data_IF_975514217120
#
_entry.id   IF_975514217120
#
_cell.length_a   1.000
_cell.length_b   1.000
_cell.length_c   1.000
_cell.angle_alpha   90.00
_cell.angle_beta   90.00
_cell.angle_gamma   90.00
#
_symmetry.space_group_name_H-M   'P 1'
#
loop_
_entity.id
_entity.type
_entity.pdbx_description
1 polymer ?
#
# COMPACT_ATOMS: atom_id res chain seq x y z
N UNK A 1 14.49 -26.58 3.34
CA UNK A 1 13.72 -25.93 1.78
C UNK A 1 13.21 -24.94 2.38
N UNK A 2 13.33 -24.10 1.58
CA UNK A 2 12.58 -22.61 1.34
C UNK A 2 10.95 -22.82 1.57
N UNK A 3 9.89 -22.45 2.35
CA UNK A 3 8.89 -22.46 1.97
C UNK A 3 7.93 -22.23 0.85
N UNK A 4 7.37 -22.59 0.10
CA UNK A 4 6.54 -22.20 -0.71
C UNK A 4 5.37 -21.37 -0.66
N UNK A 5 5.61 -20.32 -0.70
CA UNK A 5 4.69 -18.91 -0.70
C UNK A 5 3.40 -18.96 -1.50
N UNK A 6 2.49 -19.51 -1.46
CA UNK A 6 1.46 -19.20 -2.37
C UNK A 6 0.13 -18.39 -2.02
N UNK A 7 -0.68 -17.13 -3.04
CA UNK A 7 -1.80 -16.73 -2.32
C UNK A 7 -2.50 -17.65 -1.38
N UNK A 8 -2.82 -18.72 -2.38
CA UNK A 8 -3.98 -19.02 -1.36
C UNK A 8 -3.36 -19.79 0.35
N UNK A 9 -2.46 -19.86 0.60
CA UNK A 9 -1.97 -20.00 2.03
C UNK A 9 -2.01 -18.41 2.17
N UNK A 10 -1.61 -17.74 2.09
CA UNK A 10 -1.85 -16.13 2.57
C UNK A 10 -3.16 -15.58 2.92
N UNK A 11 -4.04 -15.86 1.82
CA UNK A 11 -5.51 -15.71 2.12
C UNK A 11 -6.12 -16.30 2.59
N UNK A 12 -5.76 -17.65 3.04
CA UNK A 12 -6.37 -18.67 4.06
C UNK A 12 -6.07 -18.13 5.39
N UNK A 13 -4.47 -18.00 5.76
CA UNK A 13 -4.14 -17.25 6.87
C UNK A 13 -4.34 -15.98 7.43
N UNK A 14 -4.94 -15.28 6.26
CA UNK A 14 -5.49 -13.95 6.21
C UNK A 14 -7.15 -13.99 6.92
N UNK A 15 -7.83 -14.73 6.48
CA UNK A 15 -9.37 -15.09 6.84
C UNK A 15 -9.49 -15.75 8.06
N UNK A 16 -8.83 -17.03 8.27
CA UNK A 16 -8.77 -17.57 9.27
C UNK A 16 -8.23 -17.04 10.62
N UNK A 17 -7.33 -15.80 10.60
CA UNK A 17 -6.68 -14.91 11.84
C UNK A 17 -7.69 -13.74 11.66
N UNK A 18 -8.21 -13.06 11.24
CA UNK A 18 -8.64 -11.86 10.92
C UNK A 18 -8.56 -10.62 10.63
N UNK A 19 -7.22 -11.07 9.48
CA UNK A 19 -6.77 -10.21 8.90
C UNK A 19 -7.71 -9.32 7.85
N UNK A 20 -8.02 -10.08 6.92
CA UNK A 20 -8.56 -9.87 5.65
C UNK A 20 -9.78 -10.70 5.65
N UNK A 21 -11.47 -10.35 5.03
CA UNK A 21 -12.02 -10.83 5.11
C UNK A 21 -12.34 -10.55 3.84
N UNK A 22 -13.13 -11.50 3.17
CA UNK A 22 -14.52 -10.92 2.01
C UNK A 22 -15.55 -9.87 2.30
N UNK A 23 -15.44 -9.05 1.52
CA UNK A 23 -16.44 -7.65 1.82
C UNK A 23 -17.73 -8.01 1.79
N UNK A 24 -18.86 -7.68 2.68
CA UNK A 24 -20.07 -8.30 2.64
C UNK A 24 -20.98 -9.75 2.10
N UNK A 25 -19.90 -10.76 3.12
CA UNK A 25 -19.47 -12.18 2.63
C UNK A 25 -21.39 -13.10 2.66
N UNK A 26 -22.17 -12.54 3.93
CA UNK A 26 -23.22 -13.22 4.37
C UNK A 26 -24.56 -12.35 3.06
N UNK A 27 -24.05 -11.85 1.93
CA UNK A 27 -24.80 -11.53 0.68
C UNK A 27 -23.84 -12.03 -0.37
N UNK A 28 -22.90 -12.62 -0.37
CA UNK A 28 -22.42 -13.43 -1.56
C UNK A 28 -21.41 -12.45 -1.93
N UNK A 29 -21.07 -11.69 -1.10
CA UNK A 29 -19.34 -10.76 -1.34
C UNK A 29 -19.75 -9.78 -2.86
N UNK A 30 -18.68 -8.92 -2.68
CA UNK A 30 -18.58 -7.84 -4.19
C UNK A 30 -17.17 -8.39 -4.52
N UNK A 31 -16.96 -8.76 -5.93
CA UNK A 31 -16.12 -9.01 -6.61
C UNK A 31 -14.67 -8.04 -6.47
N UNK A 32 -13.88 -9.09 -5.62
CA UNK A 32 -12.54 -8.30 -5.21
C UNK A 32 -12.59 -7.08 -4.36
N UNK A 33 -13.92 -6.86 -3.42
CA UNK A 33 -14.26 -6.19 -2.35
C UNK A 33 -13.59 -7.04 -1.22
N UNK A 34 -12.89 -6.18 -0.37
CA UNK A 34 -12.00 -6.82 0.94
C UNK A 34 -12.48 -6.01 1.84
N UNK A 35 -12.75 -6.80 3.15
CA UNK A 35 -12.64 -5.78 4.82
C UNK A 35 -11.84 -6.09 5.47
N UNK A 36 -11.06 -5.15 6.26
CA UNK A 36 -9.76 -5.75 6.89
C UNK A 36 -10.54 -5.50 8.94
N UNK A 37 -10.08 -7.12 9.25
CA UNK A 37 -10.92 -7.46 10.31
C UNK A 37 -9.73 -6.65 11.51
N UNK A 38 -10.08 -7.57 12.74
CA UNK A 38 -9.44 -6.94 13.88
C UNK A 38 -8.13 -6.80 13.45
N UNK A 39 -6.97 -8.07 13.46
CA UNK A 39 -5.72 -7.51 13.06
C UNK A 39 -5.23 -7.07 12.00
N UNK A 40 -6.31 -7.12 10.62
CA UNK A 40 -5.69 -6.31 9.63
C UNK A 40 -6.15 -4.86 9.91
N UNK A 41 -6.97 -4.38 10.48
CA UNK A 41 -7.18 -2.55 10.95
C UNK A 41 -5.83 -2.00 11.74
N UNK A 42 -5.58 -2.95 12.92
CA UNK A 42 -4.33 -2.75 13.45
C UNK A 42 -2.79 -2.84 12.62
N UNK A 43 -3.04 -3.86 12.01
CA UNK A 43 -1.60 -4.07 11.17
C UNK A 43 -1.75 -2.35 9.75
N UNK A 44 -2.96 -3.01 9.38
CA UNK A 44 -2.65 -1.80 8.19
C UNK A 44 -2.49 -0.19 8.43
N UNK A 45 -2.95 0.02 10.21
CA UNK A 45 -2.91 1.48 10.81
C UNK A 45 -1.48 1.71 10.84
N UNK A 46 -0.87 0.17 11.70
CA UNK A 46 0.56 0.25 12.18
C UNK A 46 1.71 0.54 10.81
N UNK A 47 0.89 0.41 9.42
CA UNK A 47 1.58 0.83 8.23
C UNK A 47 1.61 1.65 7.64
N UNK A 48 0.43 2.73 8.12
CA UNK A 48 0.20 3.91 7.71
C UNK A 48 0.90 4.84 8.83
N UNK A 49 1.17 4.46 10.43
CA UNK A 49 2.01 5.26 10.99
C UNK A 49 3.20 4.99 10.69
N UNK A 50 3.75 3.90 10.09
CA UNK A 50 5.21 3.81 9.87
C UNK A 50 5.66 4.60 9.06
N UNK A 51 4.84 4.93 7.86
CA UNK A 51 4.86 5.26 6.99
C UNK A 51 5.24 7.58 6.82
N UNK A 52 3.97 7.60 7.44
CA UNK A 52 3.59 9.00 8.68
C UNK A 52 4.76 9.42 9.05
N UNK A 53 5.19 8.78 9.98
CA UNK A 53 6.81 9.00 10.78
C UNK A 53 7.76 9.15 9.85
N UNK A 54 7.88 8.39 9.07
CA UNK A 54 9.07 8.87 8.11
C UNK A 54 9.18 9.97 7.05
N UNK A 55 7.92 9.57 6.64
CA UNK A 55 7.84 10.78 5.22
C UNK A 55 7.38 12.18 5.77
N UNK A 56 6.35 12.34 7.35
CA UNK A 56 5.97 13.58 7.67
C UNK A 56 6.84 13.89 8.86
N UNK A 57 6.74 13.29 9.91
CA UNK A 57 7.00 14.03 11.41
C UNK A 57 8.55 13.57 11.40
N UNK A 58 9.45 12.61 11.19
CA UNK A 58 10.91 12.77 11.44
C UNK A 58 11.30 13.76 9.95
N UNK A 59 10.40 14.29 8.92
CA UNK A 59 11.01 15.16 7.46
C UNK A 59 10.94 16.75 8.06
N UNK A 60 11.86 16.99 7.76
CA UNK A 60 12.05 18.72 8.19
C UNK A 60 11.18 19.50 6.79
N UNK A 61 11.31 18.98 5.92
CA UNK A 61 10.49 19.63 4.49
C UNK A 61 8.77 19.29 4.26
N UNK A 62 8.95 17.67 5.08
CA UNK A 62 7.01 17.49 5.03
C UNK A 62 6.17 18.06 5.69
N UNK A 63 4.58 18.61 5.30
CA UNK A 63 3.48 18.84 5.64
C UNK A 63 2.60 17.48 5.41
N UNK A 64 1.90 17.54 6.33
CA UNK A 64 0.26 16.60 5.73
C UNK A 64 -0.87 17.34 5.39
N UNK A 65 -1.77 16.94 4.50
CA UNK A 65 -2.72 17.44 4.64
C UNK A 65 -3.84 16.20 4.21
N UNK A 66 -5.14 16.23 4.88
CA UNK A 66 -6.02 15.67 4.49
C UNK A 66 -7.21 16.15 3.50
N UNK A 67 -7.01 16.04 2.46
CA UNK A 67 -8.66 16.79 1.23
C UNK A 67 -9.33 15.61 0.99
N UNK A 68 -10.55 16.68 1.03
CA UNK A 68 -11.84 16.09 0.40
C UNK A 68 -12.02 14.79 -0.66
N UNK A 69 -12.31 13.49 -0.66
CA UNK A 69 -12.56 12.85 -1.62
C UNK A 69 -13.55 13.34 -2.65
N UNK A 70 -14.35 14.15 -2.29
CA UNK A 70 -15.25 14.81 -3.49
C UNK A 70 -14.94 16.25 -3.52
N UNK A 71 -14.62 16.25 -4.77
CA UNK A 71 -14.33 17.63 -5.22
C UNK A 71 -14.35 18.24 -6.35
N UNK A 72 -14.58 19.83 -6.96
CA UNK A 72 -15.02 20.29 -7.90
C UNK A 72 -14.70 19.55 -9.13
N UNK A 73 -15.71 18.93 -10.18
CA UNK A 73 -15.21 18.39 -11.37
C UNK A 73 -14.34 18.71 -12.15
N UNK A 74 -13.96 20.13 -11.95
CA UNK A 74 -13.34 21.39 -13.11
C UNK A 74 -11.63 20.20 -12.38
N UNK A 75 -11.32 20.13 -11.54
CA UNK A 75 -10.11 19.20 -11.05
C UNK A 75 -9.90 18.40 -11.75
N UNK A 76 -10.78 17.48 -12.11
CA UNK A 76 -10.37 16.29 -12.63
C UNK A 76 -10.88 16.93 -14.38
N UNK A 77 -10.96 17.70 -14.88
CA UNK A 77 -10.75 18.12 -16.26
C UNK A 77 -9.78 19.00 -16.02
N UNK A 78 -9.21 19.44 -15.38
CA UNK A 78 -7.73 20.02 -15.36
C UNK A 78 -6.68 19.05 -15.87
N UNK A 79 -6.53 18.04 -14.71
CA UNK A 79 -5.99 17.03 -15.01
C UNK A 79 -5.89 16.10 -15.82
N UNK A 80 -6.88 16.22 -16.70
CA UNK A 80 -7.20 15.60 -18.00
C UNK A 80 -7.88 14.14 -17.49
N UNK A 81 -7.91 13.78 -16.23
CA UNK A 81 -8.99 12.08 -15.52
C UNK A 81 -10.13 12.15 -16.47
N UNK A 82 -10.67 13.25 -16.40
CA UNK A 82 -12.19 12.73 -17.09
C UNK A 82 -12.45 12.31 -18.79
N UNK A 83 -11.06 13.44 -20.06
CA UNK A 83 -10.96 12.55 -20.99
C UNK A 83 -10.22 11.38 -21.09
N UNK A 84 -9.12 11.44 -20.29
CA UNK A 84 -8.15 10.15 -20.43
C UNK A 84 -7.79 9.59 -19.76
N UNK A 85 -8.29 9.30 -18.51
CA UNK A 85 -8.24 7.97 -17.81
C UNK A 85 -8.97 6.96 -17.78
N UNK A 86 -8.89 6.04 -18.96
CA UNK A 86 -9.45 5.10 -19.63
C UNK A 86 -8.60 3.84 -19.96
N UNK A 87 -9.15 2.62 -19.73
CA UNK A 87 -8.49 1.66 -20.76
C UNK A 87 -8.96 0.92 -21.58
N UNK A 88 -8.18 0.28 -22.41
CA UNK A 88 -9.41 -0.52 -23.66
C UNK A 88 -9.78 -1.41 -23.07
N UNK A 89 -10.76 -1.42 -23.39
CA UNK A 89 -12.02 -2.52 -23.03
C UNK A 89 -12.29 -3.02 -24.14
N UNK A 90 -12.18 -4.84 -23.91
CA UNK A 90 -12.70 -5.65 -25.10
C UNK A 90 -13.58 -6.47 -24.28
N UNK A 91 -15.11 -7.07 -25.03
CA UNK A 91 -15.45 -8.25 -24.92
C UNK A 91 -15.13 -9.31 -25.52
N UNK A 92 -15.23 -10.98 -24.55
CA UNK A 92 -15.51 -12.32 -26.00
C UNK A 92 -16.75 -12.62 -26.42
N UNK A 93 -17.08 -12.39 -27.15
CA UNK A 93 -18.77 -12.64 -27.61
C UNK A 93 -19.17 -13.91 -27.73
N UNK A 94 -18.05 -14.82 -27.38
CA UNK A 94 -18.32 -16.28 -26.60
C UNK A 94 -18.73 -16.44 -25.20
N UNK A 95 -18.04 -16.37 -24.62
CA UNK A 95 -18.33 -16.67 -22.80
C UNK A 95 -18.72 -15.55 -22.17
N UNK A 96 -18.50 -14.01 -22.95
CA UNK A 96 -19.05 -12.63 -22.48
C UNK A 96 -17.62 -12.57 -21.72
N UNK A 97 -16.59 -12.90 -21.06
CA UNK A 97 -15.36 -12.45 -20.81
C UNK A 97 -14.95 -11.33 -20.54
N UNK A 98 -14.63 -10.27 -19.92
CA UNK A 98 -13.86 -9.02 -20.28
C UNK A 98 -12.77 -9.00 -19.85
N UNK A 99 -11.72 -8.07 -21.01
CA UNK A 99 -10.83 -8.85 -20.98
C UNK A 99 -10.20 -6.63 -21.33
N UNK A 100 -9.06 -5.91 -20.57
CA UNK A 100 -7.97 -5.30 -20.86
C UNK A 100 -7.57 -5.34 -22.26
N UNK A 101 -7.23 -4.73 -23.37
CA UNK A 101 -7.17 -5.29 -24.67
C UNK A 101 -5.70 -5.37 -24.54
N UNK A 102 -4.69 -4.11 -24.08
CA UNK A 102 -3.50 -3.90 -23.44
C UNK A 102 -2.64 -5.02 -22.75
N UNK A 103 -3.25 -5.27 -21.86
CA UNK A 103 -2.90 -6.88 -20.90
C UNK A 103 -3.13 -7.80 -21.66
N UNK A 104 -3.77 -8.09 -22.14
CA UNK A 104 -3.92 -9.24 -23.47
C UNK A 104 -3.11 -9.29 -24.17
N UNK A 105 -2.33 -8.36 -24.93
CA UNK A 105 -0.95 -7.96 -25.61
C UNK A 105 0.05 -8.56 -24.71
N UNK A 106 0.18 -7.76 -23.48
CA UNK A 106 1.34 -7.87 -23.01
C UNK A 106 1.96 -9.26 -22.54
N UNK A 107 0.63 -10.12 -21.94
CA UNK A 107 0.45 -11.64 -21.42
C UNK A 107 1.20 -12.29 -22.40
N UNK A 108 0.57 -11.90 -23.53
CA UNK A 108 0.80 -12.61 -25.10
C UNK A 108 2.55 -12.42 -25.46
N UNK A 109 2.82 -11.33 -25.22
CA UNK A 109 4.24 -10.76 -25.26
C UNK A 109 5.20 -11.51 -24.92
N UNK A 110 4.55 -11.56 -23.21
CA UNK A 110 5.69 -11.99 -21.74
C UNK A 110 5.48 -13.83 -22.31
N UNK A 111 4.55 -14.41 -22.96
CA UNK A 111 4.81 -15.42 -23.10
C UNK A 111 5.81 -16.27 -24.39
N UNK A 112 5.98 -15.13 -24.89
CA UNK A 112 6.66 -15.51 -26.48
C UNK A 112 7.89 -14.80 -25.96
N UNK A 113 8.30 -14.60 -24.96
CA UNK A 113 10.11 -14.27 -24.13
C UNK A 113 9.89 -13.08 -24.91
N UNK A 114 9.10 -11.82 -24.95
CA UNK A 114 9.64 -10.46 -25.29
C UNK A 114 10.17 -9.55 -23.52
N UNK A 115 11.82 -9.50 -24.16
CA UNK A 115 12.36 -8.50 -22.79
C UNK A 115 11.55 -7.20 -22.15
N UNK A 116 11.09 -6.74 -22.75
CA UNK A 116 9.90 -5.77 -22.91
C UNK A 116 8.68 -5.86 -23.12
N UNK A 117 7.86 -6.24 -22.80
CA UNK A 117 6.02 -6.32 -22.88
C UNK A 117 5.56 -5.50 -22.00
N UNK A 118 5.74 -4.66 -22.94
CA UNK A 118 3.92 -3.38 -22.49
C UNK A 118 3.61 -2.75 -24.01
N UNK A 119 2.06 -2.45 -23.68
CA UNK A 119 1.59 -1.83 -24.86
C UNK A 119 0.77 -0.47 -24.61
N UNK A 120 1.51 0.01 -23.32
CA UNK A 120 1.06 1.34 -22.96
C UNK A 120 1.24 2.74 -24.11
N UNK A 121 0.34 3.06 -24.32
CA UNK A 121 -0.34 4.58 -25.40
C UNK A 121 -0.05 3.95 -26.29
N UNK A 122 -0.35 2.22 -26.90
CA UNK A 122 -0.61 1.87 -28.03
C UNK A 122 -2.60 2.12 -28.17
N UNK A 123 -2.23 2.63 -29.52
CA UNK A 123 -3.91 2.92 -30.59
C UNK A 123 -4.82 1.82 -30.09
N UNK A 124 -6.24 2.05 -30.02
CA UNK A 124 -7.31 0.87 -30.45
C UNK A 124 -6.96 -0.06 -31.26
N UNK A 125 -6.61 0.93 -32.97
CA UNK A 125 -6.48 -0.07 -33.95
C UNK A 125 -4.74 -1.10 -33.73
N UNK A 126 -3.79 -0.33 -33.06
CA UNK A 126 -2.44 -0.91 -33.66
C UNK A 126 -3.10 -2.37 -32.10
N UNK A 127 -3.17 -2.28 -30.68
CA UNK A 127 -4.17 -3.51 -30.01
C UNK A 127 -5.08 -4.73 -30.61
N UNK A 128 -5.88 -4.17 -31.38
CA UNK A 128 -6.48 -4.90 -32.38
C UNK A 128 -5.55 -5.82 -33.58
N UNK A 129 -5.15 -4.97 -34.00
CA UNK A 129 -3.71 -5.21 -35.35
C UNK A 129 -3.03 -6.67 -34.33
N UNK A 130 -2.51 -6.14 -33.54
CA UNK A 130 -1.44 -7.11 -32.58
C UNK A 130 -2.53 -8.75 -32.34
N UNK A 131 -3.91 -8.84 -31.77
CA UNK A 131 -4.52 -9.21 -31.53
C UNK A 131 -4.88 -10.93 -32.82
N UNK A 132 -5.09 -9.68 -33.47
CA UNK A 132 -5.78 -10.33 -35.09
C UNK A 132 -4.65 -11.16 -35.01
N UNK A 133 -3.45 -10.77 -35.78
CA UNK A 133 -1.98 -10.71 -36.30
C UNK A 133 -1.26 -12.14 -35.36
N UNK A 134 -1.34 -12.17 -33.86
CA UNK A 134 -0.70 -13.75 -33.73
C UNK A 134 -1.99 -14.30 -33.12
N UNK A 135 -3.10 -14.37 -33.38
CA UNK A 135 -4.41 -14.65 -33.11
C UNK A 135 -4.51 -15.52 -31.68
N UNK A 136 -4.41 -14.47 -30.98
CA UNK A 136 -4.63 -14.35 -29.25
C UNK A 136 -6.37 -14.42 -29.15
N UNK A 137 -6.10 -15.69 -28.39
CA UNK A 137 -7.78 -16.73 -28.26
C UNK A 137 -7.68 -15.92 -26.72
N UNK A 138 -9.13 -16.03 -26.50
CA UNK A 138 -9.65 -15.67 -25.37
C UNK A 138 -8.94 -16.69 -24.14
N UNK A 139 -8.51 -15.86 -22.84
CA UNK A 139 -8.01 -17.20 -22.02
C UNK A 139 -8.84 -17.82 -21.22
N UNK A 140 -10.14 -17.71 -21.32
CA UNK A 140 -11.42 -18.42 -20.96
C UNK A 140 -12.13 -19.51 -21.83
N UNK A 141 -12.46 -19.38 -22.98
CA UNK A 141 -12.75 -19.89 -23.80
C UNK A 141 -12.23 -20.48 -24.91
N UNK A 142 -10.96 -20.32 -25.23
CA UNK A 142 -9.81 -20.35 -26.40
C UNK A 142 -10.49 -19.78 -27.37
N UNK A 143 -11.38 -19.22 -27.62
CA UNK A 143 -12.04 -18.64 -28.94
C UNK A 143 -11.18 -17.31 -29.07
N UNK A 144 -11.42 -17.14 -29.85
CA UNK A 144 -11.12 -15.79 -30.98
C UNK A 144 -11.91 -14.96 -31.35
N UNK A 145 -13.11 -14.45 -31.05
CA UNK A 145 -14.30 -13.54 -31.37
C UNK A 145 -14.40 -12.61 -30.27
N UNK A 146 -13.92 -11.59 -30.58
CA UNK A 146 -14.02 -9.91 -29.53
C UNK A 146 -15.39 -8.93 -30.30
N UNK A 147 -15.10 -8.30 -29.13
CA UNK A 147 -16.09 -6.77 -29.63
C UNK A 147 -14.69 -5.97 -29.99
N UNK A 148 -14.99 -4.93 -30.74
CA UNK A 148 -14.35 -4.03 -30.57
C UNK A 148 -13.68 -3.11 -29.63
N UNK A 149 -12.82 -2.60 -29.47
CA UNK A 149 -11.64 -2.35 -28.02
C UNK A 149 -13.02 -1.03 -28.23
N UNK A 150 -13.29 -0.40 -26.71
CA UNK A 150 -13.73 0.73 -26.56
C UNK A 150 -12.89 1.28 -24.91
N UNK A 151 -12.97 2.62 -24.91
CA UNK A 151 -12.31 3.28 -23.74
C UNK A 151 -13.32 3.13 -23.15
N UNK A 152 -12.70 2.61 -21.54
CA UNK A 152 -13.42 2.86 -20.30
C UNK A 152 -13.16 3.57 -19.19
N UNK A 153 -13.79 4.30 -18.91
CA UNK A 153 -13.41 5.48 -17.78
C UNK A 153 -13.39 4.99 -16.30
N UNK A 154 -12.21 4.90 -15.83
CA UNK A 154 -12.12 4.00 -14.34
C UNK A 154 -12.93 5.05 -13.34
N UNK A 155 -13.00 6.35 -13.85
CA UNK A 155 -13.53 7.19 -12.22
C UNK A 155 -15.25 6.45 -12.46
N UNK A 156 -14.94 6.32 -10.99
CA UNK A 156 -16.58 5.98 -10.39
C UNK A 156 -17.54 7.40 -10.26
N UNK A 157 -18.71 7.63 -11.00
CA UNK A 157 -19.35 8.84 -10.86
C UNK A 157 -20.45 9.13 -9.94
N UNK A 158 -20.70 9.35 -9.57
CA UNK A 158 -21.98 10.27 -8.24
C UNK A 158 -22.80 11.24 -8.48
N UNK A 159 -23.67 11.15 -7.82
CA UNK A 159 -24.30 12.55 -8.01
C UNK A 159 -24.64 13.87 -6.58
N UNK A 160 -24.23 14.99 -6.73
CA UNK A 160 -24.68 15.58 -5.97
C UNK A 160 -26.09 16.50 -5.64
N UNK A 161 -26.73 16.09 -4.86
CA UNK A 161 -28.28 16.98 -4.68
C UNK A 161 -29.17 16.01 -5.07
N UNK A 162 -30.38 16.61 -5.25
CA UNK A 162 -31.74 15.25 -5.87
C UNK A 162 -31.89 15.02 -7.36
N UNK A 163 -31.19 15.62 -8.08
CA UNK A 163 -31.30 15.38 -9.78
C UNK A 163 -30.02 14.24 -10.25
N UNK A 164 -30.22 13.56 -11.35
CA UNK A 164 -28.84 12.90 -11.78
C UNK A 164 -28.89 13.61 -12.95
N UNK A 165 -28.65 14.25 -12.74
CA UNK A 165 -28.24 14.88 -13.98
C UNK A 165 -26.13 15.54 -14.34
N UNK A 166 -25.74 15.88 -15.56
CA UNK A 166 -24.55 16.68 -16.12
C UNK A 166 -24.10 17.61 -14.90
N UNK A 167 -24.85 18.55 -14.99
CA UNK A 167 -24.50 19.94 -13.71
C UNK A 167 -24.31 19.42 -12.63
N UNK A 168 -24.71 18.24 -12.17
CA UNK A 168 -24.81 17.75 -10.89
C UNK A 168 -23.93 16.35 -10.41
N UNK A 169 -23.14 15.80 -11.80
CA UNK A 169 -22.06 14.92 -11.61
C UNK A 169 -20.90 15.18 -10.73
N UNK A 170 -20.39 14.36 -9.54
CA UNK A 170 -19.40 14.72 -8.99
C UNK A 170 -18.69 13.05 -9.01
N UNK A 171 -17.44 12.97 -9.08
CA UNK A 171 -16.46 11.82 -9.39
C UNK A 171 -15.98 11.58 -7.33
N UNK A 172 -15.77 9.99 -7.64
CA UNK A 172 -15.23 9.46 -6.57
C UNK A 172 -13.24 9.88 -6.70
N UNK A 173 -12.71 10.60 -5.78
CA UNK A 173 -11.17 10.56 -6.53
C UNK A 173 -10.46 9.29 -6.56
N UNK A 174 -9.89 9.23 -8.07
CA UNK A 174 -9.47 8.29 -8.67
C UNK A 174 -7.50 8.21 -7.66
N UNK A 175 -6.74 8.90 -7.12
CA UNK A 175 -5.67 9.08 -6.75
C UNK A 175 -6.11 10.51 -5.86
N UNK A 176 -5.51 10.55 -4.59
CA UNK A 176 -5.13 11.62 -3.57
C UNK A 176 -3.96 12.61 -4.54
N UNK A 177 -3.29 12.76 -5.03
CA UNK A 177 -2.11 14.08 -5.56
C UNK A 177 -3.11 15.04 -6.14
N UNK A 178 -4.07 15.33 -6.78
CA UNK A 178 -4.91 16.37 -7.40
C UNK A 178 -5.59 17.28 -5.95
N UNK A 179 -5.25 16.71 -5.48
CA UNK A 179 -6.33 17.03 -4.13
C UNK A 179 -4.90 17.76 -3.25
N UNK A 180 -3.38 17.61 -3.06
CA UNK A 180 -2.40 18.60 -2.82
C UNK A 180 -2.05 19.41 -4.34
N UNK A 181 -1.94 19.34 -5.39
CA UNK A 181 -2.02 19.89 -6.01
C UNK A 181 -2.42 21.64 -5.98
N UNK A 182 -4.26 21.36 -6.24
CA UNK A 182 -5.23 22.44 -5.61
C UNK A 182 -5.10 22.93 -4.90
N UNK A 183 -4.24 22.45 -3.31
CA UNK A 183 -4.18 23.17 -2.14
C UNK A 183 -2.55 23.41 -1.43
N UNK A 184 -1.92 23.69 -3.24
CA UNK A 184 -0.29 23.46 -2.92
C UNK A 184 -0.50 25.34 -2.64
N UNK A 185 -0.95 26.03 -2.94
CA UNK A 185 -0.56 27.51 -2.85
C UNK A 185 -1.07 27.46 -1.29
N UNK A 186 -2.26 27.11 -0.48
CA UNK A 186 -2.64 27.20 0.55
C UNK A 186 -1.95 26.55 1.68
N UNK A 187 -1.67 25.58 1.70
CA UNK A 187 -0.58 24.89 2.72
C UNK A 187 0.87 25.17 2.51
N UNK A 188 1.43 25.70 1.70
CA UNK A 188 2.82 26.39 1.28
C UNK A 188 2.73 27.86 2.00
N UNK A 189 1.31 28.64 2.19
CA UNK A 189 1.36 29.93 3.00
C UNK A 189 0.91 29.27 4.41
N UNK A 190 0.39 28.52 4.96
CA UNK A 190 -0.21 28.80 6.02
C UNK A 190 0.61 28.02 6.89
N UNK A 191 1.68 26.45 6.37
CA UNK A 191 2.47 26.20 7.06
C UNK A 191 4.13 27.24 6.65
N UNK A 192 4.10 28.22 6.26
CA UNK A 192 5.45 28.85 5.84
C UNK A 192 6.29 28.18 4.79
N UNK A 193 6.00 26.71 4.66
CA UNK A 193 7.37 26.37 3.98
C UNK A 193 7.92 27.25 2.76
N UNK A 194 9.44 26.98 2.17
CA UNK A 194 10.22 27.10 1.27
C UNK A 194 10.44 25.87 0.42
N UNK A 195 10.33 26.16 -0.94
CA UNK A 195 10.69 25.00 -1.49
C UNK A 195 12.32 25.06 -1.41
N UNK A 196 13.05 23.68 -1.16
CA UNK A 196 12.25 22.47 -1.45
C UNK A 196 11.23 21.96 -0.11
N UNK A 197 10.05 21.32 -0.72
CA UNK A 197 8.66 20.71 0.49
C UNK A 197 7.96 19.95 0.36
N UNK A 198 7.62 18.69 0.76
CA UNK A 198 6.56 17.98 0.44
C UNK A 198 5.08 18.28 1.02
N UNK A 199 4.40 17.77 0.37
CA UNK A 199 2.94 17.81 0.87
C UNK A 199 2.61 16.14 0.82
N UNK A 200 1.87 15.32 2.04
CA UNK A 200 2.13 13.92 2.40
C UNK A 200 0.34 14.05 2.82
N UNK A 201 -0.36 12.96 2.36
CA UNK A 201 -1.37 12.34 2.20
C UNK A 201 -1.56 11.18 2.28
N UNK A 202 -2.78 9.88 3.20
CA UNK A 202 -3.50 9.23 3.40
C UNK A 202 -4.59 9.76 3.08
N UNK A 203 -5.24 8.68 1.97
CA UNK A 203 -6.81 8.28 1.63
C UNK A 203 -6.88 7.31 0.92
N UNK A 204 -8.02 7.23 0.92
CA UNK A 204 -9.44 6.66 -0.15
C UNK A 204 -9.17 7.08 -1.77
N UNK A 205 -8.79 5.98 -2.09
CA UNK A 205 -9.42 6.18 -3.87
C UNK A 205 -9.93 4.84 -4.10
N UNK A 206 -10.64 5.71 -5.63
CA UNK A 206 -11.17 4.61 -6.41
C UNK A 206 -11.26 4.65 -7.85
N UNK A 207 -10.59 3.57 -8.07
CA UNK A 207 -11.28 2.94 -9.96
C UNK A 207 -11.72 2.03 -9.98
N UNK A 208 -12.87 2.16 -11.01
CA UNK A 208 -13.83 1.18 -11.66
C UNK A 208 -13.00 0.18 -12.15
N UNK A 209 -11.81 -0.75 -11.86
CA UNK A 209 -10.89 -1.45 -12.58
C UNK A 209 -11.91 -2.77 -13.38
N UNK A 210 -11.34 -2.56 -14.57
CA UNK A 210 -12.17 -3.95 -15.33
C UNK A 210 -11.55 -5.13 -15.09
N UNK A 211 -10.36 -5.46 -14.62
CA UNK A 211 -9.98 -6.96 -14.09
C UNK A 211 -9.03 -6.78 -12.68
N UNK A 212 -9.70 -6.57 -11.56
CA UNK A 212 -9.62 -6.24 -10.40
C UNK A 212 -9.30 -7.71 -9.69
N UNK A 213 -8.17 -8.36 -8.96
CA UNK A 213 -7.74 -9.43 -8.87
C UNK A 213 -6.42 -9.64 -7.39
N UNK A 214 -5.74 -10.58 -7.77
CA UNK A 214 -4.79 -10.72 -6.96
C UNK A 214 -5.04 -10.32 -5.22
N UNK A 215 -5.77 -10.77 -4.46
CA UNK A 215 -6.60 -10.23 -3.73
C UNK A 215 -6.41 -8.57 -3.16
N UNK A 216 -5.83 -8.16 -2.36
CA UNK A 216 -5.83 -6.58 -2.04
C UNK A 216 -4.82 -6.19 -3.08
N UNK A 217 -4.27 -6.33 -4.01
CA UNK A 217 -3.53 -6.07 -5.14
C UNK A 217 -3.77 -4.98 -5.85
N UNK A 218 -5.11 -5.39 -6.33
CA UNK A 218 -6.16 -4.49 -7.45
C UNK A 218 -7.59 -4.60 -7.10
N UNK A 219 -7.97 -3.85 -6.18
CA UNK A 219 -9.19 -3.28 -5.63
C UNK A 219 -9.51 -2.05 -6.56
N UNK A 220 -11.11 -2.18 -6.34
CA UNK A 220 -12.00 -0.89 -7.12
C UNK A 220 -11.76 0.49 -5.69
N UNK A 221 -11.56 0.09 -4.63
CA UNK A 221 -11.77 1.01 -3.37
C UNK A 221 -10.15 0.34 -2.82
N UNK A 222 -9.47 1.51 -2.62
CA UNK A 222 -8.50 0.96 -1.82
C UNK A 222 -7.90 2.39 -1.09
N UNK A 223 -6.55 2.30 -0.53
CA UNK A 223 -6.22 3.85 -0.02
C UNK A 223 -4.44 4.00 -0.32
N UNK A 224 -4.26 5.39 -0.61
CA UNK A 224 -3.21 5.71 -1.32
C UNK A 224 -1.91 6.21 0.08
N UNK A 225 -0.83 6.40 -0.25
CA UNK A 225 0.08 7.10 0.96
C UNK A 225 1.46 8.00 -0.09
N UNK A 226 0.59 9.20 -0.94
CA UNK A 226 1.28 9.66 -1.52
C UNK A 226 1.95 11.35 -0.88
N UNK A 227 3.09 11.15 -1.11
CA UNK A 227 3.86 12.53 -1.08
C UNK A 227 4.18 13.27 -2.87
N UNK A 228 3.50 14.72 -2.58
CA UNK A 228 3.93 15.50 -3.48
C UNK A 228 4.98 16.53 -2.96
N UNK A 229 6.27 15.85 -3.50
CA UNK A 229 7.20 16.87 -3.30
C UNK A 229 8.09 18.14 -4.30
N UNK A 230 7.88 19.67 -3.82
CA UNK A 230 8.03 20.51 -4.92
C UNK A 230 9.27 21.00 -4.51
N UNK A 231 10.81 20.94 -5.64
CA UNK A 231 11.86 20.98 -5.71
C UNK A 231 11.98 22.36 -6.70
N UNK A 232 13.20 22.91 -6.83
CA UNK A 232 13.15 24.05 -7.79
C UNK A 232 13.65 23.56 -9.61
N UNK A 233 13.26 23.86 -10.07
CA UNK A 233 13.82 23.64 -11.58
C UNK A 233 15.23 23.05 -12.14
N UNK A 234 15.19 21.95 -12.42
CA UNK A 234 16.64 21.59 -12.48
C UNK A 234 17.61 21.41 -11.07
N UNK A 235 17.12 20.92 -10.03
CA UNK A 235 17.00 20.37 -9.43
C UNK A 235 16.59 18.17 -8.77
N UNK A 236 15.53 18.41 -9.70
CA UNK A 236 14.25 17.15 -9.59
C UNK A 236 15.05 16.36 -10.13
N UNK A 237 16.30 15.67 -10.64
CA UNK A 237 16.65 14.43 -10.77
C UNK A 237 17.52 14.19 -9.45
N UNK A 238 18.18 15.06 -8.79
CA UNK A 238 19.05 15.24 -7.77
C UNK A 238 17.70 14.79 -6.29
N UNK A 239 16.52 15.33 -6.57
CA UNK A 239 15.50 14.92 -5.74
C UNK A 239 14.69 13.38 -5.99
N UNK A 240 14.79 13.61 -7.18
CA UNK A 240 14.26 11.83 -7.98
C UNK A 240 15.15 10.60 -7.02
N UNK A 241 16.73 11.11 -7.37
CA UNK A 241 17.25 9.79 -7.12
C UNK A 241 17.45 9.51 -5.23
N UNK A 242 17.30 11.00 -4.56
CA UNK A 242 16.70 11.36 -3.52
C UNK A 242 15.53 10.30 -2.67
N UNK A 243 14.66 10.50 -3.32
CA UNK A 243 13.06 10.08 -2.85
C UNK A 243 13.41 8.05 -3.21
N UNK A 244 14.01 7.82 -4.56
CA UNK A 244 13.86 6.67 -4.77
C UNK A 244 14.79 5.90 -3.64
N UNK A 245 15.98 6.28 -3.19
CA UNK A 245 16.77 5.50 -2.38
C UNK A 245 15.84 5.38 -0.91
N UNK A 246 15.47 6.74 -0.28
CA UNK A 246 14.51 6.86 0.74
C UNK A 246 13.49 5.64 0.64
N UNK A 247 12.62 5.55 -0.34
CA UNK A 247 11.66 4.66 -0.59
C UNK A 247 11.85 3.05 -0.28
N UNK A 248 13.45 2.77 -0.47
CA UNK A 248 13.65 1.13 -0.89
C UNK A 248 14.00 1.33 0.50
N UNK A 249 14.73 2.24 1.37
CA UNK A 249 15.60 1.79 2.88
C UNK A 249 14.54 2.01 4.03
N UNK A 250 13.31 2.06 3.24
CA UNK A 250 11.90 2.43 4.13
C UNK A 250 11.49 0.89 4.16
N UNK A 251 11.57 0.12 2.97
CA UNK A 251 11.10 -1.16 2.88
C UNK A 251 12.08 -2.21 3.81
N UNK A 252 13.16 -2.25 3.86
CA UNK A 252 14.35 -2.75 3.92
C UNK A 252 14.44 -2.52 5.58
N UNK A 253 14.27 -1.04 6.00
CA UNK A 253 14.14 -1.29 7.75
C UNK A 253 12.53 -1.79 7.97
N UNK A 254 11.69 -1.80 7.46
CA UNK A 254 10.59 -2.46 7.83
C UNK A 254 10.60 -4.43 7.51
N UNK A 255 12.10 -4.31 6.84
CA UNK A 255 11.89 -6.11 7.47
C UNK A 255 11.56 -7.09 5.87
N UNK A 256 11.56 -6.16 4.65
CA UNK A 256 11.46 -6.43 3.46
C UNK A 256 13.07 -7.13 3.19
N UNK A 257 12.94 -8.28 2.74
CA UNK A 257 14.03 -8.84 2.16
C UNK A 257 14.43 -8.31 0.87
N UNK A 258 15.95 -7.71 0.54
CA UNK A 258 16.30 -7.15 -0.58
C UNK A 258 15.94 -8.01 -2.08
N UNK A 259 16.27 -9.46 -1.43
CA UNK A 259 15.90 -10.47 -2.98
C UNK A 259 14.66 -10.53 -3.19
N UNK A 260 13.14 -9.87 -2.71
CA UNK A 260 12.09 -9.68 -3.28
C UNK A 260 11.88 -8.63 -3.77
N UNK A 261 12.80 -7.80 -3.60
CA UNK A 261 12.95 -6.27 -4.48
C UNK A 261 13.45 -5.96 -5.76
N UNK A 262 13.02 -5.15 -6.71
CA UNK A 262 14.01 -4.69 -7.55
C UNK A 262 13.44 -3.51 -7.61
N UNK A 263 14.37 -2.34 -8.53
CA UNK A 263 14.13 -1.40 -8.95
C UNK A 263 14.20 -1.38 -10.36
N UNK A 264 12.93 -1.28 -10.98
CA UNK A 264 13.09 -0.63 -12.88
C UNK A 264 12.88 0.30 -13.20
N UNK A 265 13.54 1.36 -13.67
CA UNK A 265 13.89 2.49 -13.87
C UNK A 265 13.01 2.47 -15.56
N UNK A 266 11.77 3.29 -16.01
CA UNK A 266 11.14 3.57 -16.93
C UNK A 266 11.87 3.72 -18.48
N UNK A 267 11.79 3.51 -19.15
CA UNK A 267 12.33 3.58 -20.75
C UNK A 267 11.91 5.13 -20.87
N UNK A 268 12.47 5.69 -22.36
CA UNK A 268 11.73 6.85 -22.87
C UNK A 268 10.79 6.39 -23.58
N UNK A 269 10.31 5.56 -23.52
CA UNK A 269 8.87 5.25 -24.51
C UNK A 269 7.65 4.34 -23.74
N UNK A 270 8.40 4.40 -22.41
CA UNK A 270 7.10 3.86 -20.92
C UNK A 270 6.79 5.71 -20.80
N UNK A 271 7.81 6.51 -20.47
CA UNK A 271 7.43 7.56 -19.75
C UNK A 271 5.79 8.16 -20.32
N UNK A 272 4.91 8.92 -18.45
CA UNK A 272 3.88 9.79 -19.23
C UNK A 272 4.59 11.04 -19.99
N UNK A 273 3.27 11.44 -20.63
CA UNK A 273 4.04 12.42 -21.05
C UNK A 273 4.22 13.76 -20.43
N UNK A 274 3.96 13.88 -19.03
CA UNK A 274 4.07 14.70 -18.30
C UNK A 274 5.57 14.50 -17.63
N UNK A 275 6.31 12.74 -17.67
CA UNK A 275 6.96 12.86 -16.22
C UNK A 275 8.78 13.17 -16.95
N UNK A 276 9.80 13.74 -16.77
CA UNK A 276 11.05 13.16 -17.40
C UNK A 276 11.90 11.82 -16.85
N UNK A 277 11.18 11.45 -15.55
CA UNK A 277 11.81 10.07 -15.21
C UNK A 277 10.80 9.79 -14.20
N UNK A 278 10.42 8.52 -14.18
CA UNK A 278 9.91 7.30 -13.16
C UNK A 278 10.56 5.94 -12.99
N UNK A 279 10.45 5.87 -11.67
CA UNK A 279 11.18 4.32 -11.43
C UNK A 279 10.05 3.59 -10.60
N UNK A 280 9.78 2.38 -10.82
CA UNK A 280 8.99 1.82 -9.67
C UNK A 280 10.14 0.67 -8.83
N UNK A 281 9.49 0.69 -7.71
CA UNK A 281 9.97 -0.08 -6.74
C UNK A 281 9.00 -1.74 -6.91
N UNK A 282 9.80 -2.71 -7.61
CA UNK A 282 8.78 -4.04 -7.53
C UNK A 282 9.20 -4.64 -6.40
N UNK A 283 8.11 -5.50 -6.00
CA UNK A 283 7.84 -6.59 -5.24
C UNK A 283 7.87 -8.45 -5.63
N UNK A 284 8.49 -9.34 -5.53
CA UNK A 284 8.27 -10.32 -6.05
C UNK A 284 7.05 -11.50 -5.20
N UNK A 285 5.27 -11.15 -5.81
CA UNK A 285 4.38 -11.95 -5.02
C UNK A 285 4.66 -13.28 -5.74
N UNK A 286 3.73 -14.15 -4.92
CA UNK A 286 3.69 -15.35 -5.11
C UNK A 286 3.01 -15.33 -6.69
N UNK A 287 2.37 -14.37 -7.37
CA UNK A 287 1.62 -14.38 -8.57
C UNK A 287 2.93 -13.32 -9.58
N UNK A 288 3.99 -13.31 -9.51
CA UNK A 288 5.16 -12.66 -10.04
C UNK A 288 5.31 -11.04 -9.69
N UNK A 289 6.44 -10.48 -10.38
CA UNK A 289 6.59 -9.35 -10.17
C UNK A 289 5.26 -8.09 -10.29
N UNK A 290 5.14 -7.26 -9.14
CA UNK A 290 4.23 -6.63 -8.95
C UNK A 290 5.19 -4.95 -8.47
N UNK A 291 4.28 -4.08 -9.20
CA UNK A 291 4.63 -2.55 -8.88
C UNK A 291 4.21 -2.63 -7.44
N UNK A 292 5.33 -2.05 -6.26
CA UNK A 292 4.52 -1.62 -5.11
C UNK A 292 4.60 -0.34 -4.85
N UNK A 293 5.66 0.50 -5.41
CA UNK A 293 5.85 1.86 -4.92
C UNK A 293 6.30 2.63 -6.90
N UNK A 294 5.73 3.40 -6.76
CA UNK A 294 6.29 4.72 -8.03
C UNK A 294 6.88 5.74 -7.61
N UNK A 295 7.98 6.16 -7.96
CA UNK A 295 8.37 7.32 -7.80
C UNK A 295 8.71 8.13 -9.16
N UNK A 296 8.21 9.31 -9.30
CA UNK A 296 8.11 9.87 -10.56
C UNK A 296 8.41 11.36 -10.98
N UNK A 297 9.17 11.80 -11.18
CA UNK A 297 9.08 13.24 -11.66
C UNK A 297 8.22 13.99 -12.64
N UNK A 298 7.20 14.68 -11.81
CA UNK A 298 5.89 15.25 -13.02
C UNK A 298 6.33 16.61 -13.39
N UNK A 299 7.56 16.99 -13.20
CA UNK A 299 7.70 18.13 -13.36
C UNK A 299 6.76 19.03 -13.20
N UNK A 300 6.50 20.67 -14.09
CA UNK A 300 5.59 21.55 -13.23
C UNK A 300 4.14 21.48 -13.93
N UNK A 301 4.19 20.28 -14.48
CA UNK A 301 2.65 19.70 -15.17
C UNK A 301 1.40 19.72 -14.70
N UNK A 302 1.22 19.30 -13.49
CA UNK A 302 0.01 19.67 -12.40
C UNK A 302 -0.17 20.99 -11.77
N UNK A 303 0.71 21.58 -11.45
CA UNK A 303 0.56 22.90 -10.57
C UNK A 303 0.19 23.94 -11.94
N UNK A 304 1.02 24.05 -13.36
CA UNK A 304 0.76 24.47 -14.55
C UNK A 304 -0.65 24.32 -15.29
N UNK A 305 -0.83 22.85 -15.33
CA UNK A 305 -2.26 22.58 -15.84
C UNK A 305 -3.53 23.41 -14.57
N UNK A 306 -3.28 23.51 -13.53
CA UNK A 306 -4.28 23.61 -12.81
C UNK A 306 -4.30 25.31 -12.78
N UNK A 307 -2.94 25.71 -12.82
CA UNK A 307 -3.17 27.43 -13.00
C UNK A 307 -3.76 28.11 -14.68
N UNK A 308 -3.35 26.95 -15.29
CA UNK A 308 -4.36 27.05 -16.87
C UNK A 308 -5.53 26.96 -16.60
N UNK A 309 -6.10 26.03 -16.23
CA UNK A 309 -7.64 25.83 -16.07
C UNK A 309 -8.63 26.71 -15.33
N UNK A 310 -7.62 27.06 -13.71
CA UNK A 310 -8.41 28.15 -13.26
C UNK A 310 -8.20 29.43 -12.93
N UNK A 311 -7.04 29.99 -14.17
CA UNK A 311 -6.94 31.34 -13.85
C UNK A 311 -5.68 31.33 -12.43
N UNK A 312 -6.18 30.81 -11.53
CA UNK A 312 -5.12 30.96 -10.69
C UNK A 312 -3.18 31.04 -10.70
N UNK A 313 -2.40 32.12 -10.03
CA UNK A 313 -1.17 31.65 -9.90
C UNK A 313 -0.79 30.29 -9.52
N UNK A 314 -0.08 29.57 -9.34
CA UNK A 314 0.33 28.79 -9.03
C UNK A 314 2.01 28.82 -8.68
N UNK A 315 2.14 29.73 -9.01
CA UNK A 315 3.95 30.10 -8.85
C UNK A 315 4.33 30.17 -7.61
N UNK A 316 5.86 30.11 -7.45
CA UNK A 316 6.43 29.91 -5.98
C UNK A 316 7.21 31.47 -6.41
N UNK A 317 7.52 32.24 -5.07
CA UNK A 317 8.07 33.52 -5.46
C UNK A 317 9.51 32.94 -4.11
N UNK A 318 10.78 32.90 -4.31
CA UNK A 318 11.77 32.53 -3.49
C UNK A 318 11.99 33.58 -2.69
N UNK A 319 11.83 33.35 -1.76
CA UNK A 319 12.08 34.59 -0.81
C UNK A 319 14.18 35.24 -0.52
N UNK A 320 14.55 34.11 -0.96
CA UNK A 320 16.07 34.80 -1.08
C UNK A 320 16.86 35.48 -1.90
N UNK A 321 16.39 34.78 -3.35
CA UNK A 321 16.39 35.23 -4.39
C UNK A 321 15.83 35.99 -5.48
N UNK A 322 14.56 35.87 -5.27
CA UNK A 322 13.23 36.73 -5.44
C UNK A 322 13.07 36.26 -7.13
N UNK A 323 13.57 35.20 -7.11
CA UNK A 323 12.82 34.55 -8.28
C UNK A 323 11.69 33.93 -8.29
N UNK A 324 10.61 33.96 -9.38
CA UNK A 324 9.35 33.44 -9.41
C UNK A 324 9.64 32.44 -10.81
N UNK A 325 9.16 31.18 -10.16
CA UNK A 325 8.83 29.59 -11.25
C UNK A 325 7.57 29.07 -10.44
N UNK A 326 7.31 27.75 -11.51
CA UNK A 326 6.63 27.17 -10.98
C UNK A 326 7.02 25.55 -10.48
N UNK A 327 7.04 25.33 -9.44
CA UNK A 327 7.92 24.05 -9.05
C UNK A 327 7.58 23.14 -10.01
N UNK A 328 8.80 21.98 -9.95
CA UNK A 328 8.83 20.47 -9.94
C UNK A 328 8.32 20.00 -9.11
N UNK A 329 7.84 18.53 -8.99
CA UNK A 329 7.00 17.73 -8.59
C UNK A 329 7.89 16.13 -8.37
N UNK A 330 8.26 15.80 -7.16
CA UNK A 330 8.33 14.59 -7.62
C UNK A 330 7.04 13.77 -6.69
N UNK A 331 6.35 12.46 -6.85
CA UNK A 331 5.85 12.09 -6.43
C UNK A 331 6.19 10.19 -6.04
N UNK A 332 6.64 10.30 -5.08
CA UNK A 332 6.26 8.96 -4.27
C UNK A 332 4.82 8.23 -3.97
N UNK A 333 4.67 7.75 -4.54
CA UNK A 333 2.96 7.16 -4.45
C UNK A 333 3.45 5.75 -4.43
N UNK A 334 2.43 5.21 -3.27
CA UNK A 334 2.06 3.94 -2.84
C UNK A 334 0.79 3.95 -1.95
N UNK A 335 0.35 2.23 -2.73
CA UNK A 335 -0.64 1.77 -2.46
C UNK A 335 -0.40 0.83 -0.06
N UNK A 336 -1.69 1.39 0.19
CA UNK A 336 -1.12 0.92 1.74
C UNK A 336 -1.82 -0.45 1.76
N UNK A 337 -2.74 -0.76 0.85
CA UNK A 337 -3.13 -2.05 0.78
C UNK A 337 -2.07 -3.15 -0.24
N UNK A 338 -1.42 -2.27 -0.60
CA UNK A 338 -0.38 -3.37 -1.76
C UNK A 338 0.87 -4.04 -0.88
N UNK A 339 0.94 -2.31 -0.27
CA UNK A 339 2.47 -2.42 0.38
C UNK A 339 2.24 -3.31 2.03
N UNK A 340 0.89 -3.39 2.50
CA UNK A 340 0.28 -4.09 3.41
C UNK A 340 0.68 -5.77 3.21
N UNK A 341 0.46 -6.03 1.65
CA UNK A 341 0.21 -7.62 1.46
C UNK A 341 1.38 -7.75 1.03
N UNK A 342 2.29 -6.93 0.40
CA UNK A 342 3.76 -7.15 0.41
C UNK A 342 4.37 -7.62 1.84
N UNK A 343 4.50 -6.79 2.85
CA UNK A 343 4.59 -7.15 4.26
C UNK A 343 3.84 -8.72 4.53
N UNK A 344 2.86 -9.11 4.25
CA UNK A 344 2.09 -10.19 4.99
C UNK A 344 3.09 -11.35 4.08
N UNK A 345 2.99 -11.28 2.86
CA UNK A 345 3.84 -12.14 2.15
C UNK A 345 5.37 -12.03 2.58
N UNK A 346 5.82 -11.56 2.83
CA UNK A 346 7.17 -11.53 3.23
C UNK A 346 7.77 -12.16 4.41
N UNK A 347 6.67 -11.90 5.34
CA UNK A 347 6.98 -12.03 6.52
C UNK A 347 6.05 -13.66 6.92
N UNK A 348 5.77 -14.20 5.79
CA UNK A 348 4.90 -15.35 6.33
C UNK A 348 5.58 -16.40 5.81
N UNK A 349 6.20 -17.72 7.07
CA UNK A 349 6.94 -18.62 7.28
C UNK A 349 6.30 -19.75 7.21
N UNK A 350 6.70 -20.86 7.02
CA UNK A 350 6.55 -22.65 7.82
C UNK A 350 7.77 -22.88 8.26
N UNK A 351 8.01 -23.28 9.59
CA UNK A 351 8.96 -23.50 10.43
C UNK A 351 8.97 -25.16 10.78
N UNK A 352 9.66 -26.08 10.27
CA UNK A 352 9.78 -27.46 10.80
C UNK A 352 11.00 -27.74 12.06
N UNK A 353 9.95 -28.07 12.91
CA UNK A 353 10.43 -27.88 13.70
C UNK A 353 11.25 -29.77 14.62
N UNK A 354 11.62 -29.76 15.76
CA UNK A 354 12.26 -31.33 16.20
C UNK A 354 11.24 -32.03 16.26
N UNK A 355 11.09 -33.10 15.55
CA UNK A 355 10.12 -33.63 15.45
C UNK A 355 8.69 -33.63 14.75
N UNK A 356 9.23 -33.08 13.61
CA UNK A 356 8.41 -33.16 12.63
C UNK A 356 7.07 -32.32 12.37
N UNK A 357 7.18 -31.71 13.83
CA UNK A 357 6.06 -30.37 14.02
C UNK A 357 6.36 -29.20 13.18
N UNK A 358 5.28 -28.49 12.39
CA UNK A 358 5.49 -27.66 11.50
C UNK A 358 4.98 -26.34 11.95
N UNK A 359 5.38 -25.08 12.80
CA UNK A 359 5.21 -23.90 12.78
C UNK A 359 4.74 -22.76 12.05
N UNK A 360 3.39 -22.45 12.27
CA UNK A 360 3.13 -21.17 10.68
C UNK A 360 3.46 -19.91 11.73
N UNK A 361 4.47 -19.29 11.11
CA UNK A 361 5.09 -17.90 11.58
C UNK A 361 4.91 -16.37 10.72
N UNK A 362 4.50 -15.69 11.15
CA UNK A 362 4.45 -13.97 10.84
C UNK A 362 5.93 -13.18 11.36
N UNK A 363 6.71 -13.37 10.45
CA UNK A 363 7.49 -12.52 11.16
C UNK A 363 7.72 -10.95 10.56
N UNK A 364 6.69 -10.30 10.79
CA UNK A 364 6.09 -9.00 11.28
C UNK A 364 7.64 -8.19 11.71
N UNK A 365 7.96 -6.82 11.32
CA UNK A 365 9.06 -6.05 11.89
C UNK A 365 7.94 -5.75 13.33
N UNK A 366 8.26 -5.58 14.25
CA UNK A 366 7.50 -4.95 15.44
C UNK A 366 6.76 -3.94 15.61
N UNK A 367 6.88 -3.00 14.90
CA UNK A 367 6.51 -1.84 14.30
C UNK A 367 5.31 -2.02 13.39
N UNK A 368 4.83 -2.95 12.88
CA UNK A 368 3.45 -3.17 12.04
C UNK A 368 3.07 -4.43 12.63
N UNK A 369 3.42 -5.06 13.80
CA UNK A 369 2.68 -5.87 14.33
C UNK A 369 1.30 -5.72 15.08
N UNK A 370 0.47 -6.24 14.54
CA UNK A 370 -1.14 -5.86 15.10
C UNK A 370 -0.90 -6.05 16.62
N UNK A 371 -0.65 -6.76 17.30
CA UNK A 371 -0.12 -6.90 18.73
C UNK A 371 1.21 -6.86 18.81
N UNK A 372 1.91 -5.86 19.79
CA UNK A 372 3.14 -5.54 20.19
C UNK A 372 3.95 -6.43 21.85
N UNK A 373 2.54 -7.03 22.29
CA UNK A 373 3.37 -8.26 22.79
C UNK A 373 1.83 -9.20 23.37
N UNK A 374 2.00 -9.82 23.89
CA UNK A 374 0.82 -10.74 24.33
C UNK A 374 1.20 -11.68 25.66
N UNK A 375 0.00 -10.85 26.93
CA UNK A 375 0.73 -11.10 28.21
C UNK A 375 -0.47 -12.43 28.81
N UNK A 376 0.70 -13.19 28.88
CA UNK A 376 -0.03 -15.14 29.02
C UNK A 376 0.27 -15.36 30.50
N UNK A 377 -0.96 -15.37 31.69
CA UNK A 377 -0.83 -15.90 33.25
C UNK A 377 -0.35 -17.69 32.74
N UNK A 378 0.79 -18.05 33.56
CA UNK A 378 1.23 -19.67 33.46
C UNK A 378 -0.18 -20.39 33.96
N UNK A 379 -0.80 -20.25 34.71
CA UNK A 379 -1.94 -20.32 35.67
C UNK A 379 -2.76 -19.83 35.88
N UNK A 380 -4.17 -20.11 35.97
CA UNK A 380 -5.31 -18.84 36.30
C UNK A 380 -5.28 -18.11 37.65
N UNK A 381 -4.56 -19.06 38.60
CA UNK A 381 -4.03 -18.24 39.81
C UNK A 381 -3.31 -16.62 39.69
N UNK A 382 -2.62 -16.65 38.60
CA UNK A 382 -1.96 -15.19 38.39
C UNK A 382 -2.49 -14.65 37.44
N UNK A 383 -4.18 -14.43 37.11
CA UNK A 383 -4.61 -13.55 36.39
C UNK A 383 -4.49 -12.36 36.63
N UNK A 384 -5.29 -12.04 38.59
CA UNK A 384 -5.00 -10.53 38.51
C UNK A 384 -3.33 -9.84 38.25
N UNK A 385 -2.24 -10.57 38.72
CA UNK A 385 -0.76 -10.23 38.21
C UNK A 385 -0.94 -9.87 36.96
N UNK A 386 -1.45 -11.09 35.84
CA UNK A 386 -1.37 -10.65 34.53
C UNK A 386 -2.16 -9.77 33.68
N UNK A 387 -3.47 -9.57 34.70
CA UNK A 387 -4.09 -8.25 34.63
C UNK A 387 -3.47 -6.77 34.82
N UNK A 388 -2.86 -6.84 35.87
CA UNK A 388 -1.60 -5.47 36.14
C UNK A 388 -0.81 -5.23 34.91
N UNK A 389 -0.55 -6.21 34.60
CA UNK A 389 0.84 -5.90 33.59
C UNK A 389 -0.07 -5.37 32.24
N UNK A 390 -0.56 -6.40 32.20
CA UNK A 390 -1.50 -5.77 30.14
C UNK A 390 -1.80 -4.68 30.46
N UNK A 391 -3.16 -3.96 31.95
CA UNK A 391 -3.01 -2.71 32.15
C UNK A 391 -2.14 -1.51 31.64
N UNK A 392 -1.26 -1.56 32.47
CA UNK A 392 0.22 -0.98 32.37
C UNK A 392 0.76 -1.19 30.68
N UNK A 393 0.96 -2.32 30.23
CA UNK A 393 1.23 -2.10 28.78
C UNK A 393 0.64 -1.37 27.56
N UNK A 394 -0.85 -1.87 28.08
CA UNK A 394 -1.93 -1.23 27.16
C UNK A 394 -2.52 0.18 27.10
N UNK A 395 -2.00 0.91 27.89
CA UNK A 395 -1.90 2.44 28.03
C UNK A 395 -1.03 2.62 26.95
N UNK A 396 0.13 2.16 26.30
CA UNK A 396 1.21 2.82 25.71
C UNK A 396 1.38 2.01 24.14
N UNK A 397 0.59 0.55 23.95
CA UNK A 397 0.61 -0.57 23.12
C UNK A 397 -0.81 -1.34 22.79
N UNK A 398 -0.84 -1.67 21.96
CA UNK A 398 -1.79 -2.34 21.59
C UNK A 398 -1.04 -4.07 22.06
N UNK A 399 -1.83 -4.53 23.15
CA UNK A 399 -1.63 -6.29 23.30
C UNK A 399 -2.87 -7.06 23.48
N UNK A 400 -2.73 -8.52 23.41
CA UNK A 400 -3.03 -9.21 23.41
C UNK A 400 -3.25 -9.61 25.31
N UNK A 401 -4.34 -10.13 25.70
CA UNK A 401 -4.29 -11.04 26.98
C UNK A 401 -4.90 -12.37 26.58
N UNK A 402 -4.56 -13.60 26.94
CA UNK A 402 -4.65 -14.73 26.13
C UNK A 402 -4.49 -15.84 27.72
N UNK A 403 -5.60 -16.31 28.04
CA UNK A 403 -5.03 -17.03 29.71
C UNK A 403 -5.91 -18.83 28.86
N UNK A 404 -6.40 -19.08 27.36
CA UNK A 404 -7.15 -20.49 27.36
C UNK A 404 -6.13 -21.33 26.60
N UNK A 405 -6.36 -22.57 27.33
CA UNK A 405 -5.31 -23.63 26.66
C UNK A 405 -3.82 -23.51 27.55
N UNK A 406 -3.20 -24.55 26.67
CA UNK A 406 -2.06 -24.34 27.53
C UNK A 406 -0.53 -23.37 26.57
N UNK A 407 0.08 -22.99 27.38
CA UNK A 407 1.17 -22.05 27.14
C UNK A 407 1.82 -22.64 26.19
N UNK A 408 2.12 -23.71 24.92
CA UNK A 408 2.53 -24.15 23.98
C UNK A 408 1.65 -23.42 22.89
N UNK A 409 -0.03 -23.90 22.86
CA UNK A 409 -1.00 -23.47 22.15
C UNK A 409 -0.51 -21.95 21.94
N UNK A 410 -0.81 -21.18 23.08
CA UNK A 410 -1.17 -19.51 23.10
C UNK A 410 -0.08 -19.24 22.51
N UNK A 411 1.15 -19.66 22.69
CA UNK A 411 2.68 -19.37 21.89
C UNK A 411 2.22 -19.25 20.44
N UNK A 412 1.80 -20.30 20.37
CA UNK A 412 1.61 -20.84 18.41
C UNK A 412 0.72 -19.63 18.09
N UNK A 413 -0.38 -19.28 18.73
CA UNK A 413 -1.47 -18.34 18.45
C UNK A 413 -0.47 -17.34 18.24
N UNK A 414 0.39 -16.52 18.91
CA UNK A 414 0.82 -15.22 18.94
C UNK A 414 1.90 -15.54 17.12
N UNK A 415 2.69 -16.88 17.41
CA UNK A 415 3.35 -16.99 16.10
C UNK A 415 2.89 -16.89 15.18
N UNK A 416 1.69 -17.18 14.60
CA UNK A 416 0.81 -17.12 13.34
C UNK A 416 0.43 -16.00 13.29
N UNK A 417 -0.03 -15.10 14.38
CA UNK A 417 -0.54 -13.77 13.63
C UNK A 417 0.59 -12.57 14.08
N UNK A 418 2.11 -12.94 14.16
CA UNK A 418 3.28 -11.67 14.37
C UNK A 418 3.58 -11.15 15.87
N UNK A 419 2.71 -11.68 16.22
CA UNK A 419 3.52 -10.62 17.92
C UNK A 419 4.91 -10.97 18.28
N UNK A 420 5.43 -10.09 18.31
CA UNK A 420 7.09 -10.13 18.33
C UNK A 420 7.70 -10.99 19.81
N UNK A 421 6.59 -10.58 21.15
CA UNK A 421 7.19 -10.71 22.48
C UNK A 421 5.69 -11.67 22.96
N UNK A 422 5.64 -13.01 23.49
CA UNK A 422 5.10 -13.05 24.16
C UNK A 422 5.88 -13.12 26.21
N UNK A 423 4.75 -12.10 26.87
CA UNK A 423 5.11 -12.12 28.18
C UNK A 423 4.24 -12.66 29.06
N UNK A 424 4.69 -14.03 29.95
CA UNK A 424 4.43 -14.97 30.52
C UNK A 424 4.93 -14.35 32.17
N UNK A 425 3.59 -14.69 32.58
CA UNK A 425 3.54 -14.08 34.27
C UNK A 425 3.61 -15.53 34.86
N UNK A 426 4.68 -15.99 35.54
CA UNK A 426 4.60 -17.22 36.30
C UNK A 426 4.67 -16.81 37.70
N UNK A 427 4.93 -18.30 38.40
CA UNK A 427 5.39 -17.94 40.00
C UNK A 427 6.14 -17.40 40.46
N UNK A 428 7.43 -17.30 39.92
CA UNK A 428 8.15 -16.32 40.24
C UNK A 428 7.82 -14.75 40.27
N UNK A 429 7.05 -14.65 39.58
CA UNK A 429 6.91 -13.25 38.93
C UNK A 429 6.34 -12.41 40.06
N UNK A 430 5.76 -13.50 41.18
CA UNK A 430 5.67 -12.44 42.43
C UNK A 430 6.78 -12.23 43.49
N UNK A 431 7.77 -13.06 43.08
CA UNK A 431 8.63 -13.16 44.19
C UNK A 431 10.01 -12.00 43.84
N UNK A 432 9.93 -12.09 42.26
CA UNK A 432 11.35 -11.23 41.81
C UNK A 432 10.75 -10.11 41.12
N UNK A 433 9.27 -9.61 40.86
CA UNK A 433 8.69 -8.50 40.10
C UNK A 433 9.29 -9.00 38.38
N UNK A 434 9.74 -9.94 38.33
CA UNK A 434 10.01 -10.49 36.75
C UNK A 434 9.23 -11.17 36.01
N UNK A 435 9.29 -11.13 34.86
CA UNK A 435 8.28 -11.67 33.92
C UNK A 435 9.14 -12.48 32.96
N UNK A 436 8.82 -13.96 32.14
CA UNK A 436 9.45 -14.53 31.13
C UNK A 436 9.28 -13.68 29.96
N UNK A 437 9.96 -12.88 29.16
CA UNK A 437 9.43 -12.62 27.44
C UNK A 437 10.06 -13.52 26.73
N UNK A 438 9.27 -14.52 25.96
CA UNK A 438 9.69 -15.49 24.56
C UNK A 438 9.52 -14.23 23.54
N UNK A 439 10.57 -14.56 22.81
CA UNK A 439 10.66 -13.84 20.98
C UNK A 439 10.42 -14.73 20.35
N UNK A 440 9.58 -14.06 19.67
CA UNK A 440 8.94 -14.81 18.32
C UNK A 440 10.22 -15.46 17.37
N UNK A 441 10.77 -15.15 16.89
CA UNK A 441 11.41 -15.48 15.77
C UNK A 441 12.57 -16.48 16.40
N UNK A 442 13.42 -16.02 17.54
CA UNK A 442 13.95 -17.08 18.04
C UNK A 442 13.84 -18.28 18.90
N UNK A 443 12.75 -18.37 19.43
CA UNK A 443 12.02 -18.88 20.54
C UNK A 443 12.51 -19.17 21.74
N UNK A 444 13.63 -18.08 22.22
CA UNK A 444 14.23 -17.36 23.31
C UNK A 444 13.51 -17.06 23.98
N UNK A 445 14.05 -17.41 25.13
CA UNK A 445 13.08 -16.82 26.56
C UNK A 445 14.23 -16.34 27.35
N UNK A 446 13.62 -15.24 28.43
CA UNK A 446 14.48 -14.01 29.07
C UNK A 446 13.68 -13.49 30.29
N UNK A 447 14.41 -13.42 31.39
CA UNK A 447 13.57 -12.94 32.49
C UNK A 447 13.77 -11.18 32.51
N UNK A 448 12.94 -10.40 32.29
CA UNK A 448 12.54 -9.12 32.42
C UNK A 448 11.97 -8.70 33.38
N UNK A 449 12.55 -7.45 34.62
CA UNK A 449 11.44 -6.68 35.26
C UNK A 449 10.31 -5.68 34.66
N UNK A 450 9.30 -6.00 35.19
CA UNK A 450 7.66 -5.11 35.08
C UNK A 450 8.21 -3.92 34.21
N UNK A 451 8.82 -3.40 35.60
CA UNK A 451 9.25 -1.99 35.14
C UNK A 451 9.95 -1.62 34.08
N UNK A 452 10.83 -2.63 33.51
CA UNK A 452 11.63 -2.54 32.14
C UNK A 452 10.62 -2.52 30.65
N UNK A 453 9.34 -3.24 30.84
CA UNK A 453 8.69 -3.70 29.97
C UNK A 453 8.75 -2.71 28.60
N UNK A 454 8.04 -1.25 29.70
CA UNK A 454 7.37 -0.17 28.54
C UNK A 454 8.42 0.16 27.29
N UNK A 455 10.06 0.14 28.07
CA UNK A 455 11.42 1.09 27.53
C UNK A 455 11.28 -0.47 26.57
N UNK A 456 11.49 -2.19 26.92
CA UNK A 456 11.96 -3.23 26.26
C UNK A 456 11.13 -2.96 24.99
N UNK A 457 9.78 -3.41 25.08
CA UNK A 457 8.98 -2.87 23.47
C UNK A 457 9.28 -1.43 22.60
N UNK A 458 9.24 -0.22 23.82
CA UNK A 458 9.26 0.37 22.52
C UNK A 458 10.75 0.78 22.11
N UNK A 459 11.99 0.30 22.68
CA UNK A 459 13.40 0.09 21.07
C UNK A 459 12.96 -0.60 20.30
N UNK A 460 11.83 -1.95 20.64
CA UNK A 460 11.99 -2.73 19.55
C UNK A 460 11.20 -2.29 18.17
N UNK A 461 10.39 -1.44 18.75
CA UNK A 461 9.73 -0.32 17.44
C UNK A 461 10.26 0.33 16.52
N UNK A 462 11.64 0.43 16.73
CA UNK A 462 12.51 1.57 16.12
C UNK A 462 12.52 0.68 14.73
N UNK A 463 13.32 1.46 13.81
CA UNK A 463 13.25 1.18 12.17
C UNK A 463 13.34 2.67 11.44
#
# INVERSE_FOLDING_TARGET
>A
MAVEKTMDKIVALCKNRGFIFPGSEIYGGLANSWDYGPLGVEFKNNVKRAWWKKFVQESKYNVGLDSAILMNREVWVASGHVGGFSDPLMDCKECKARFRADKLVEDHMTANGAEVATADGWSNEELMDYITKNNIVCPKCGKMNYTDIRKFNLMFKTFQGITEDSANTVYLRPETAQGIFVNFKSVQRTSRKKVPFGIAQIGKSFRNEITPGNFTFRTREFEQMELEFFCKPGTDLEWFGYWKDYCWNFLLNLGVKPESLRMRDHGEEELSFYSNATSDIEYLFPFGWGELWGIADRTDYDLKKHAEHSGTDMSYLDPTTNEKYIPYCIEPSLGADRVALAFLVDAYDEEELEGGDVRTVMHLHPALAPYKAAVLPLSKKLSDKADEVYSMLAKKFNVEYDETGSIGKRYRRQDEIGTPFCITVDFETENDGCVTIRHRDSMTQERVKIEELNDFIAKSLEF
#
